data_IF_164101624034
#
_entry.id   IF_164101624034
#
_cell.length_a   1.000
_cell.length_b   1.000
_cell.length_c   1.000
_cell.angle_alpha   90.00
_cell.angle_beta   90.00
_cell.angle_gamma   90.00
#
_symmetry.space_group_name_H-M   'P 1'
#
loop_
_entity.id
_entity.type
_entity.pdbx_description
1 polymer ?
#
# COMPACT_ATOMS: atom_id res chain seq x y z
N UNK A 1 9.74 29.65 7.81
CA UNK A 1 10.54 28.63 7.50
C UNK A 1 10.11 27.40 8.08
N UNK A 2 9.46 26.42 7.79
CA UNK A 2 8.93 25.54 8.95
C UNK A 2 10.78 24.89 9.22
N UNK A 3 11.12 24.43 10.55
CA UNK A 3 12.40 23.43 11.02
C UNK A 3 12.30 22.35 10.18
N UNK A 4 13.47 22.66 9.59
CA UNK A 4 14.14 21.09 8.69
C UNK A 4 13.89 19.93 9.04
N UNK A 5 14.07 19.51 10.83
CA UNK A 5 13.44 18.53 11.38
C UNK A 5 11.76 18.25 11.22
N UNK A 6 11.16 18.80 11.08
CA UNK A 6 9.21 18.98 10.82
C UNK A 6 9.33 18.68 9.72
N UNK A 7 9.99 18.93 8.49
CA UNK A 7 9.73 18.51 6.91
C UNK A 7 9.99 17.53 6.62
N UNK A 8 11.47 16.68 7.45
CA UNK A 8 11.84 15.51 6.85
C UNK A 8 10.67 14.51 7.84
N UNK A 9 10.38 14.65 8.98
CA UNK A 9 9.15 13.85 9.78
C UNK A 9 8.47 13.83 9.22
N UNK A 10 7.61 14.41 8.42
CA UNK A 10 6.45 14.42 7.45
C UNK A 10 6.28 13.92 6.35
N UNK A 11 7.92 13.94 6.08
CA UNK A 11 7.73 13.47 4.81
C UNK A 11 8.33 11.67 4.87
N UNK A 12 9.23 11.57 5.80
CA UNK A 12 8.91 9.83 6.09
C UNK A 12 7.84 8.95 6.45
N UNK A 13 7.05 10.20 7.42
CA UNK A 13 5.67 9.60 7.33
C UNK A 13 4.97 9.94 5.98
N UNK A 14 4.93 10.32 5.25
CA UNK A 14 4.43 10.10 3.86
C UNK A 14 5.17 8.80 2.94
N UNK A 15 5.91 8.62 3.07
CA UNK A 15 7.09 7.80 2.53
C UNK A 15 6.17 6.15 2.86
N UNK A 16 6.41 6.40 4.45
CA UNK A 16 5.65 5.19 5.04
C UNK A 16 4.50 4.67 4.81
N UNK A 17 3.57 6.00 4.75
CA UNK A 17 1.83 5.96 4.41
C UNK A 17 2.06 5.29 2.87
N UNK A 18 2.79 5.61 1.84
CA UNK A 18 3.09 5.44 0.41
C UNK A 18 3.29 4.07 0.55
N UNK A 19 4.43 3.15 1.17
CA UNK A 19 4.42 2.08 1.56
C UNK A 19 3.54 1.24 1.97
N UNK A 20 2.54 1.27 2.79
CA UNK A 20 2.12 1.00 3.27
C UNK A 20 0.92 0.18 2.51
N UNK A 21 0.33 1.26 1.80
CA UNK A 21 -0.95 1.56 0.69
C UNK A 21 -0.24 0.29 -0.31
N UNK A 22 1.00 1.20 -0.64
CA UNK A 22 1.25 -0.08 -1.58
C UNK A 22 1.62 -1.40 -1.51
N UNK A 23 2.05 -1.78 -0.20
CA UNK A 23 1.70 -3.18 0.31
C UNK A 23 0.29 -4.05 0.32
N UNK A 24 -0.44 -3.26 0.91
CA UNK A 24 -1.75 -3.41 0.61
C UNK A 24 -2.88 -3.86 -0.16
N UNK A 25 -2.62 -2.94 -1.32
CA UNK A 25 -2.73 -2.94 -2.69
C UNK A 25 -2.35 -4.50 -3.30
N UNK A 26 -1.24 -4.07 -3.44
CA UNK A 26 -0.36 -5.80 -3.87
C UNK A 26 -0.73 -6.95 -3.60
N UNK A 27 -0.73 -6.82 -2.23
CA UNK A 27 -1.21 -8.19 -1.58
C UNK A 27 -2.84 -8.28 -1.54
N UNK A 28 -3.41 -7.83 -1.77
CA UNK A 28 -5.11 -7.52 -1.76
C UNK A 28 -5.65 -8.15 -2.88
N UNK A 29 -4.64 -7.53 -4.00
CA UNK A 29 -4.88 -7.99 -5.45
C UNK A 29 -4.09 -9.64 -5.35
N UNK A 30 -3.01 -9.88 -5.05
CA UNK A 30 -2.62 -11.36 -5.25
C UNK A 30 -3.52 -12.17 -4.24
N UNK A 31 -3.75 -11.68 -3.46
CA UNK A 31 -4.92 -12.37 -2.52
C UNK A 31 -6.71 -12.67 -3.36
N UNK A 32 -6.50 -11.80 -4.40
CA UNK A 32 -7.87 -11.93 -5.65
C UNK A 32 -9.05 -11.12 -5.82
N UNK A 33 -8.58 -9.93 -5.04
CA UNK A 33 -9.07 -9.01 -4.41
C UNK A 33 -9.42 -7.75 -5.75
N UNK A 34 -10.36 -7.43 -6.62
CA UNK A 34 -10.77 -7.00 -7.67
C UNK A 34 -10.02 -5.64 -8.01
N UNK A 35 -9.30 -5.65 -9.06
CA UNK A 35 -7.84 -4.85 -9.51
C UNK A 35 -8.85 -3.10 -9.57
N UNK A 36 -10.18 -3.49 -10.46
CA UNK A 36 -11.05 -2.85 -10.64
C UNK A 36 -11.50 -1.56 -8.98
N UNK A 37 -11.11 -2.00 -8.30
CA UNK A 37 -11.59 -1.11 -6.82
C UNK A 37 -10.28 -0.52 -6.43
N UNK A 38 -8.90 -1.26 -6.76
CA UNK A 38 -7.60 -0.52 -6.36
C UNK A 38 -7.16 0.56 -7.53
N UNK A 39 -7.72 2.09 -7.33
CA UNK A 39 -7.36 3.01 -8.27
C UNK A 39 -5.92 2.90 -8.26
N UNK A 40 -5.25 2.23 -9.78
CA UNK A 40 -3.89 2.45 -10.07
C UNK A 40 -3.47 4.17 -10.88
N UNK A 41 -2.59 4.81 -10.25
CA UNK A 41 -2.64 6.04 -10.47
C UNK A 41 -1.70 6.09 -12.24
N UNK A 42 -2.49 6.21 -13.10
CA UNK A 42 -2.13 6.35 -14.51
C UNK A 42 -2.89 5.59 -15.47
N UNK A 43 -4.25 4.99 -14.92
CA UNK A 43 -5.13 4.79 -15.75
C UNK A 43 -6.64 4.84 -16.12
N UNK A 44 -6.93 5.82 -16.86
CA UNK A 44 -8.26 5.36 -16.92
C UNK A 44 -8.24 4.29 -18.13
N UNK A 45 -9.65 3.73 -17.46
CA UNK A 45 -10.08 2.61 -18.55
C UNK A 45 -9.32 2.06 -19.72
N UNK A 46 -8.71 1.19 -19.38
CA UNK A 46 -8.57 0.18 -20.88
C UNK A 46 -8.17 -0.87 -20.69
N UNK A 47 -9.10 -1.84 -21.14
CA UNK A 47 -9.07 -3.56 -21.05
C UNK A 47 -7.92 -3.94 -21.59
N UNK A 48 -7.30 -5.11 -20.92
CA UNK A 48 -6.43 -6.07 -21.55
C UNK A 48 -5.14 -6.27 -21.25
N UNK A 49 -4.72 -7.50 -20.66
CA UNK A 49 -3.67 -8.46 -21.51
C UNK A 49 -2.23 -8.14 -20.50
N UNK A 50 -1.56 -8.88 -19.91
CA UNK A 50 -0.08 -9.18 -19.73
C UNK A 50 1.03 -8.21 -19.87
N UNK A 51 1.60 -8.02 -18.72
CA UNK A 51 3.21 -8.52 -18.89
C UNK A 51 3.72 -8.12 -17.61
N UNK A 52 4.80 -8.83 -17.31
CA UNK A 52 6.05 -8.64 -16.39
C UNK A 52 6.61 -7.85 -16.77
N UNK A 53 6.24 -6.64 -15.51
CA UNK A 53 7.93 -4.87 -15.88
C UNK A 53 7.40 -5.23 -14.18
N UNK A 54 8.55 -5.35 -13.86
CA UNK A 54 8.91 -4.61 -12.40
C UNK A 54 8.83 -3.28 -12.03
N UNK A 55 8.13 -2.63 -12.24
CA UNK A 55 7.47 -1.58 -12.29
C UNK A 55 6.66 -1.38 -10.65
N UNK A 56 7.59 -0.60 -9.89
CA UNK A 56 6.54 -0.68 -8.43
C UNK A 56 5.05 0.50 -8.72
N UNK A 57 4.28 0.14 -8.35
CA UNK A 57 3.34 0.76 -9.09
C UNK A 57 2.84 1.57 -8.36
N UNK A 58 2.77 2.58 -7.89
CA UNK A 58 2.21 3.32 -6.89
C UNK A 58 0.70 3.29 -6.97
N UNK A 59 0.19 2.73 -5.89
CA UNK A 59 -1.34 2.16 -5.40
C UNK A 59 -1.70 3.89 -4.81
N UNK A 60 -2.56 4.25 -5.40
CA UNK A 60 -3.35 4.82 -4.37
C UNK A 60 -5.09 4.40 -3.80
N UNK A 61 -4.65 3.78 -2.52
CA UNK A 61 -5.35 3.51 -1.37
C UNK A 61 -6.08 4.75 -0.61
N UNK A 62 -7.24 4.87 -0.78
CA UNK A 62 -7.66 5.83 0.22
C UNK A 62 -7.29 5.47 1.58
N UNK A 63 -6.84 6.33 2.25
CA UNK A 63 -7.16 5.71 3.80
C UNK A 63 -8.32 5.16 4.75
N UNK A 64 -9.61 5.48 4.28
CA UNK A 64 -10.95 5.07 4.22
C UNK A 64 -10.84 3.26 3.94
N UNK A 65 -9.97 2.82 3.05
CA UNK A 65 -9.45 1.35 2.80
C UNK A 65 -8.96 0.75 3.32
N UNK A 66 -8.19 1.13 4.32
CA UNK A 66 -6.81 0.48 4.13
C UNK A 66 -7.22 -0.85 5.48
N UNK A 67 -8.60 -0.35 6.23
CA UNK A 67 -8.77 -1.37 7.19
C UNK A 67 -9.79 -2.40 6.30
N UNK A 68 -10.63 -2.08 5.03
CA UNK A 68 -11.25 -2.87 4.65
C UNK A 68 -10.03 -4.04 3.91
N UNK A 69 -9.00 -3.25 3.38
CA UNK A 69 -8.02 -4.05 2.41
C UNK A 69 -7.33 -5.30 3.57
N UNK A 70 -6.79 -4.89 4.98
CA UNK A 70 -6.24 -5.75 5.52
C UNK A 70 -7.25 -6.57 6.58
N UNK A 71 -8.49 -6.46 6.21
CA UNK A 71 -9.46 -7.29 6.49
C UNK A 71 -9.98 -8.48 5.45
N UNK A 72 -9.73 -8.03 4.16
CA UNK A 72 -9.67 -8.98 3.14
C UNK A 72 -8.35 -9.80 3.42
N UNK A 73 -7.49 -9.59 3.17
CA UNK A 73 -5.84 -10.13 3.25
C UNK A 73 -6.04 -11.49 4.28
N UNK A 74 -6.45 -10.34 5.53
CA UNK A 74 -6.69 -11.55 6.98
C UNK A 74 -7.55 -12.62 6.71
N UNK A 75 -9.04 -12.20 5.97
CA UNK A 75 -9.86 -13.16 5.46
C UNK A 75 -9.48 -14.33 4.28
N UNK A 76 -8.19 -13.87 3.71
CA UNK A 76 -7.53 -14.77 2.50
C UNK A 76 -6.85 -15.85 2.99
N UNK A 77 -6.97 -17.46 2.89
CA UNK A 77 -6.77 -18.35 3.09
C UNK A 77 -5.77 -19.06 2.45
N UNK A 78 -5.51 -18.34 1.00
CA UNK A 78 -4.90 -18.82 -0.28
C UNK A 78 -4.75 -17.69 -0.93
N UNK A 79 -3.62 -16.66 -1.34
CA UNK A 79 -1.87 -17.50 -0.62
C UNK A 79 -2.54 -17.31 0.78
N UNK A 80 -1.27 -18.03 1.69
CA UNK A 80 -0.52 -17.40 2.86
C UNK A 80 0.24 -16.35 2.72
N UNK A 81 -0.48 -15.33 3.05
CA UNK A 81 0.25 -13.81 3.35
C UNK A 81 1.32 -13.72 4.16
N UNK A 82 2.43 -14.04 4.06
CA UNK A 82 3.63 -13.61 5.09
C UNK A 82 3.60 -12.05 5.25
N UNK A 83 3.86 -11.33 6.79
CA UNK A 83 3.96 -10.18 6.39
C UNK A 83 5.22 -9.75 6.57
N UNK A 84 5.61 -9.34 5.68
CA UNK A 84 7.34 -9.34 6.21
C UNK A 84 7.46 -8.31 7.47
N UNK A 85 8.64 -8.27 7.68
CA UNK A 85 9.31 -7.90 8.79
C UNK A 85 9.32 -6.21 8.72
N UNK A 86 9.53 -5.77 7.34
CA UNK A 86 9.61 -4.35 7.10
C UNK A 86 8.65 -3.60 6.66
N UNK A 87 7.04 -4.19 7.36
CA UNK A 87 5.84 -3.64 7.17
C UNK A 87 5.79 -3.61 8.11
N UNK A 88 5.92 -4.05 9.57
CA UNK A 88 5.30 -4.29 10.70
C UNK A 88 6.40 -2.84 11.22
N UNK A 89 7.74 -3.02 11.02
CA UNK A 89 8.55 -1.85 11.47
C UNK A 89 8.05 -0.52 10.83
N UNK A 90 7.83 -0.42 9.61
CA UNK A 90 6.98 0.65 8.76
C UNK A 90 5.69 1.13 9.93
N UNK A 91 5.18 0.49 10.17
CA UNK A 91 3.78 0.49 10.81
C UNK A 91 4.05 1.17 12.16
N UNK A 92 5.26 0.47 13.19
CA UNK A 92 5.51 0.91 14.35
C UNK A 92 6.87 2.62 14.21
N UNK A 93 7.02 2.50 12.66
CA UNK A 93 7.74 3.72 13.15
C UNK A 93 6.79 4.69 12.30
N UNK A 94 5.68 4.68 11.85
CA UNK A 94 4.47 5.70 11.60
C UNK A 94 3.37 5.97 13.21
N UNK A 95 3.51 4.81 13.95
CA UNK A 95 2.86 5.06 14.67
C UNK A 95 3.69 5.50 16.34
N UNK A 96 5.05 5.54 15.87
CA UNK A 96 5.92 6.72 17.28
C UNK A 96 6.11 7.48 16.26
N UNK A 97 6.18 7.83 15.22
CA UNK A 97 6.76 9.01 15.24
C UNK A 97 5.32 10.06 15.59
N UNK A 98 4.15 10.03 15.62
CA UNK A 98 3.39 11.01 16.89
C UNK A 98 3.08 10.65 18.39
#
# INVERSE_FOLDING_TARGET
MLPAPLVSVYQQYKQDTDSVASWLASTAKACGYPADLLNPVGQAKKKAKHTHKNISSKYIVALKDFVPLAQFIAGSKKPVVDVPESFVTTINRVINLF
#
